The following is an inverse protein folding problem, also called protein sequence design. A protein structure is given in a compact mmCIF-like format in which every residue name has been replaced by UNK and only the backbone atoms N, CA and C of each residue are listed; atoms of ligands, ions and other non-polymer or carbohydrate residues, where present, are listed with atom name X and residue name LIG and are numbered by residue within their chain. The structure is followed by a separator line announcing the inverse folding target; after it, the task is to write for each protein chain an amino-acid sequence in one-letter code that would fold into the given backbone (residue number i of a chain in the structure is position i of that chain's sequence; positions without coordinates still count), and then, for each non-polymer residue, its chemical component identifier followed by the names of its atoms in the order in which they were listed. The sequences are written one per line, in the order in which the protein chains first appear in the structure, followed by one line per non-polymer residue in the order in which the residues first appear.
data_IF_730553757504
#
_entry.id   IF_730553757504
#
_cell.length_a   1.000
_cell.length_b   1.000
_cell.length_c   1.000
_cell.angle_alpha   90.00
_cell.angle_beta   90.00
_cell.angle_gamma   90.00
#
_symmetry.space_group_name_H-M   'P 1'
#
loop_
_entity.id
_entity.type
_entity.pdbx_description
1 polymer ?
#
# COMPACT_ATOMS: atom_id res chain seq x y z
N UNK A 1 26.83 -9.01 43.27
CA UNK A 1 26.24 -9.53 41.85
C UNK A 1 26.46 -8.02 40.44
N UNK A 2 27.21 -8.51 39.88
CA UNK A 2 28.10 -7.58 38.99
C UNK A 2 27.51 -6.93 37.88
N UNK A 3 27.32 -5.74 37.60
CA UNK A 3 26.48 -5.44 36.40
C UNK A 3 26.63 -5.97 35.08
N UNK A 4 28.00 -6.73 34.85
CA UNK A 4 27.94 -7.63 33.36
C UNK A 4 26.85 -8.22 33.21
N UNK A 5 26.78 -9.11 34.38
CA UNK A 5 25.77 -10.26 34.25
C UNK A 5 24.69 -10.39 34.42
N UNK A 6 23.71 -9.09 35.15
CA UNK A 6 22.62 -8.54 35.13
C UNK A 6 21.87 -8.47 33.79
N UNK A 7 23.34 -7.41 32.71
CA UNK A 7 22.59 -7.21 31.44
C UNK A 7 22.79 -8.39 30.11
N UNK A 8 23.38 -9.40 30.42
CA UNK A 8 23.92 -10.53 29.83
C UNK A 8 22.85 -11.07 30.15
N UNK A 9 21.35 -11.40 31.56
CA UNK A 9 20.55 -12.06 32.21
C UNK A 9 19.15 -11.30 31.24
N UNK A 10 19.25 -10.13 31.47
CA UNK A 10 18.09 -9.29 30.24
C UNK A 10 18.49 -9.52 29.14
N UNK A 11 19.13 -9.55 28.95
CA UNK A 11 19.45 -9.66 27.16
C UNK A 11 19.10 -11.33 26.88
N UNK A 12 18.70 -12.57 27.68
CA UNK A 12 18.40 -13.63 27.00
C UNK A 12 17.33 -13.44 27.42
N UNK A 13 16.71 -13.05 28.83
CA UNK A 13 15.08 -12.88 29.02
C UNK A 13 14.33 -12.18 27.95
N UNK A 14 15.05 -11.26 27.46
CA UNK A 14 14.18 -10.69 26.13
C UNK A 14 14.50 -11.11 24.95
N UNK A 15 15.01 -11.83 24.47
CA UNK A 15 14.97 -12.53 23.26
C UNK A 15 14.48 -13.76 23.51
N UNK A 16 14.37 -14.79 24.46
CA UNK A 16 13.42 -15.87 25.09
C UNK A 16 11.66 -15.25 25.14
N UNK A 17 11.88 -13.92 25.51
CA UNK A 17 10.04 -13.85 25.35
C UNK A 17 10.04 -12.82 23.97
N UNK A 18 10.93 -12.66 23.62
CA UNK A 18 10.41 -12.03 22.17
C UNK A 18 10.34 -13.34 21.04
N UNK A 19 10.93 -14.75 21.21
CA UNK A 19 11.05 -15.75 20.47
C UNK A 19 9.36 -16.39 21.17
N UNK A 20 9.19 -16.40 22.14
CA UNK A 20 7.94 -17.13 22.66
C UNK A 20 6.57 -16.13 22.21
N UNK A 21 6.20 -14.87 21.63
CA UNK A 21 5.44 -14.08 21.36
C UNK A 21 5.42 -14.31 19.78
N UNK A 22 6.34 -14.37 19.13
CA UNK A 22 6.26 -14.67 17.62
C UNK A 22 5.71 -16.59 17.23
N UNK A 23 6.29 -17.20 18.18
CA UNK A 23 6.05 -18.63 17.68
C UNK A 23 4.33 -18.95 18.07
N UNK A 24 3.55 -17.84 18.86
CA UNK A 24 2.09 -18.24 19.44
C UNK A 24 1.63 -17.09 18.34
N UNK A 25 1.93 -16.04 17.41
CA UNK A 25 1.53 -15.52 16.42
C UNK A 25 1.83 -16.55 15.35
N UNK A 26 2.66 -16.65 15.08
CA UNK A 26 2.76 -17.41 13.72
C UNK A 26 1.89 -18.87 13.66
N UNK A 27 1.47 -19.42 15.06
CA UNK A 27 0.50 -20.87 15.01
C UNK A 27 -1.16 -19.92 14.97
N UNK A 28 -0.98 -19.08 15.74
CA UNK A 28 -2.75 -18.63 15.19
C UNK A 28 -2.45 -17.60 14.05
N UNK A 29 -1.90 -17.88 13.11
CA UNK A 29 -1.74 -17.16 11.66
C UNK A 29 -2.36 -18.28 11.17
N UNK A 30 -1.24 -19.52 11.38
CA UNK A 30 -1.75 -20.67 10.84
C UNK A 30 -2.46 -21.56 10.96
N UNK A 31 -3.21 -21.22 11.73
CA UNK A 31 -4.82 -21.68 12.03
C UNK A 31 -6.08 -20.95 11.20
N UNK A 32 -6.00 -19.52 11.10
CA UNK A 32 -6.44 -18.62 10.47
C UNK A 32 -6.62 -19.32 8.60
N UNK A 33 -5.01 -19.15 8.47
CA UNK A 33 -5.06 -19.78 6.97
C UNK A 33 -5.49 -21.35 7.17
N UNK A 34 -5.68 -21.83 7.52
CA UNK A 34 -6.24 -23.65 7.57
C UNK A 34 -7.23 -23.19 7.32
N UNK A 35 -8.35 -22.47 8.54
CA UNK A 35 -9.73 -22.15 8.21
C UNK A 35 -10.20 -21.23 6.51
N UNK A 36 -9.25 -20.76 5.87
CA UNK A 36 -9.57 -20.15 4.95
C UNK A 36 -9.28 -21.40 3.97
N UNK A 37 -8.72 -22.21 4.17
CA UNK A 37 -8.57 -23.75 3.01
C UNK A 37 -6.98 -23.55 2.17
N UNK A 38 -5.86 -22.51 3.38
CA UNK A 38 -4.76 -22.49 2.63
C UNK A 38 -3.63 -23.28 3.32
N UNK A 39 -2.46 -23.63 3.15
CA UNK A 39 -1.50 -23.77 4.00
C UNK A 39 -0.84 -22.62 3.87
N UNK A 40 0.67 -22.57 5.38
CA UNK A 40 1.22 -21.61 5.10
C UNK A 40 2.30 -21.67 4.33
N UNK A 41 2.70 -21.60 3.16
CA UNK A 41 3.83 -22.12 2.31
C UNK A 41 5.12 -20.62 1.75
N UNK A 42 4.84 -19.59 2.83
CA UNK A 42 6.18 -18.11 2.32
C UNK A 42 6.09 -17.89 4.17
N UNK A 43 7.34 -17.93 4.21
CA UNK A 43 8.33 -17.16 5.67
C UNK A 43 7.68 -15.75 5.88
N UNK A 44 7.38 -15.38 7.07
CA UNK A 44 7.50 -13.88 7.67
C UNK A 44 8.52 -13.74 7.42
N UNK A 45 8.88 -12.54 6.50
CA UNK A 45 10.61 -11.86 6.52
C UNK A 45 10.24 -10.38 6.81
N UNK A 46 9.21 -9.88 6.41
CA UNK A 46 8.75 -8.22 6.36
C UNK A 46 8.32 -8.30 7.50
N UNK A 47 8.98 -7.08 7.85
CA UNK A 47 8.92 -6.15 9.07
C UNK A 47 7.51 -4.93 8.35
N UNK A 48 7.11 -4.48 9.77
CA UNK A 48 6.00 -3.42 9.25
C UNK A 48 6.75 -2.00 8.48
N UNK A 49 7.78 -1.67 8.99
CA UNK A 49 9.05 -0.72 8.46
C UNK A 49 8.77 -1.22 6.80
N UNK A 50 9.52 -2.22 6.49
CA UNK A 50 9.77 -3.17 5.49
C UNK A 50 8.67 -2.75 4.84
N UNK A 51 7.39 -3.02 4.67
CA UNK A 51 5.90 -3.08 4.26
C UNK A 51 5.81 -1.36 3.91
N UNK A 52 6.06 -0.96 4.70
CA UNK A 52 5.47 0.80 4.98
C UNK A 52 6.26 1.50 3.74
N UNK A 53 7.91 1.05 3.52
CA UNK A 53 8.38 1.30 2.75
C UNK A 53 8.89 1.18 1.32
N UNK A 54 7.91 -0.34 1.12
CA UNK A 54 7.53 -0.78 -0.43
C UNK A 54 6.12 0.01 -0.89
N UNK A 55 5.33 0.33 0.19
CA UNK A 55 4.42 0.86 -0.03
C UNK A 55 4.77 2.22 -0.53
N UNK A 56 5.07 2.55 0.10
CA UNK A 56 5.90 4.53 -0.13
C UNK A 56 6.76 4.68 -1.35
N UNK A 57 7.02 3.49 -1.89
CA UNK A 57 7.83 3.67 -3.03
C UNK A 57 7.05 3.58 -4.31
N UNK A 58 6.30 2.26 -4.06
CA UNK A 58 5.08 2.09 -5.08
C UNK A 58 4.52 3.50 -5.44
N UNK A 59 3.99 4.07 -4.55
CA UNK A 59 3.33 5.31 -4.50
C UNK A 59 3.82 6.27 -5.72
N UNK A 60 4.99 6.43 -5.13
CA UNK A 60 5.54 7.46 -6.28
C UNK A 60 4.72 9.28 -6.21
N UNK A 61 4.29 9.12 -4.75
CA UNK A 61 3.28 10.26 -4.80
C UNK A 61 3.84 11.88 -4.76
N UNK A 62 5.56 11.80 -4.43
CA UNK A 62 5.67 13.31 -4.58
C UNK A 62 5.98 13.80 -5.99
N UNK A 63 6.23 12.96 -6.84
CA UNK A 63 6.45 12.96 -8.31
C UNK A 63 5.50 13.24 -8.87
N UNK A 64 4.17 12.24 -8.40
CA UNK A 64 3.20 12.84 -9.16
C UNK A 64 2.15 14.21 -8.78
N UNK A 65 2.97 14.60 -7.57
CA UNK A 65 2.18 15.85 -6.80
C UNK A 65 3.00 16.93 -7.28
N UNK A 66 4.23 16.89 -7.94
CA UNK A 66 5.28 17.79 -8.46
C UNK A 66 4.47 18.17 -10.13
N UNK A 67 4.40 17.08 -11.04
CA UNK A 67 3.82 17.22 -11.93
C UNK A 67 2.14 17.42 -12.25
N UNK A 68 1.14 17.60 -11.27
CA UNK A 68 0.41 17.76 -11.52
C UNK A 68 0.03 19.26 -10.91
N UNK A 69 1.46 19.69 -10.23
CA UNK A 69 1.66 21.20 -9.65
C UNK A 69 1.05 22.26 -10.52
N UNK A 70 1.43 22.62 -11.93
CA UNK A 70 0.73 23.26 -12.70
C UNK A 70 0.11 23.68 -13.02
N UNK A 71 -0.50 22.18 -13.59
CA UNK A 71 -2.33 22.75 -13.79
C UNK A 71 -3.17 22.66 -12.49
N UNK A 72 -2.72 22.08 -11.64
CA UNK A 72 -3.44 22.61 -10.02
C UNK A 72 -3.67 24.27 -10.04
N UNK A 73 -2.49 24.83 -9.91
CA UNK A 73 -1.82 26.30 -10.11
C UNK A 73 -2.92 26.94 -10.98
N UNK A 74 -2.69 26.34 -12.34
CA UNK A 74 -3.81 27.03 -13.42
C UNK A 74 -5.14 26.62 -13.04
N UNK A 75 -5.63 25.95 -12.64
CA UNK A 75 -6.96 25.35 -12.14
C UNK A 75 -8.03 26.56 -11.15
N UNK A 76 -7.27 26.86 -10.35
CA UNK A 76 -7.92 27.15 -8.89
C UNK A 76 -6.69 28.10 -8.14
N UNK A 77 -5.96 27.97 -8.24
CA UNK A 77 -4.57 28.61 -7.91
C UNK A 77 -4.22 28.37 -6.48
N UNK A 78 -3.14 28.14 -5.34
CA UNK A 78 -2.95 27.86 -4.47
C UNK A 78 -3.74 27.11 -3.45
N UNK A 79 -4.50 27.79 -3.07
CA UNK A 79 -5.84 27.79 -2.49
C UNK A 79 -6.62 26.47 -2.60
N UNK A 80 -6.85 25.46 -3.72
CA UNK A 80 -7.59 24.94 -4.66
C UNK A 80 -6.40 23.29 -4.07
N UNK A 81 -5.35 23.49 -4.13
CA UNK A 81 -3.90 22.69 -3.96
C UNK A 81 -4.50 22.16 -2.63
N UNK A 82 -4.11 23.02 -1.51
CA UNK A 82 -4.28 23.18 -0.58
C UNK A 82 -4.86 22.55 -0.06
N UNK A 83 -6.04 23.14 -0.34
CA UNK A 83 -7.83 22.85 0.65
C UNK A 83 -8.25 21.29 -0.09
N UNK A 84 -7.66 21.46 -1.10
CA UNK A 84 -7.97 20.21 -2.32
C UNK A 84 -6.62 18.71 -1.18
N UNK A 85 -5.91 18.97 -1.16
CA UNK A 85 -4.94 18.10 -0.46
C UNK A 85 -5.67 17.14 0.64
N UNK A 86 -6.01 18.26 1.84
CA UNK A 86 -6.66 18.15 2.99
C UNK A 86 -7.75 16.99 2.49
N UNK A 87 -8.46 17.66 1.85
CA UNK A 87 -9.94 16.62 1.63
C UNK A 87 -9.63 15.51 1.23
N UNK A 88 -8.75 15.48 0.28
CA UNK A 88 -8.29 13.82 -0.44
C UNK A 88 -7.86 13.36 0.55
N UNK A 89 -6.64 13.68 0.61
CA UNK A 89 -6.17 12.55 2.40
C UNK A 89 -6.81 12.12 3.71
N UNK A 90 -8.36 13.07 3.92
CA UNK A 90 -9.20 12.19 5.01
C UNK A 90 -10.17 11.53 3.91
N UNK A 91 -10.95 11.84 2.66
CA UNK A 91 -11.13 10.71 1.73
C UNK A 91 -10.71 9.41 1.67
N UNK A 92 -9.18 9.64 1.44
CA UNK A 92 -8.50 8.43 1.14
C UNK A 92 -7.96 7.86 2.48
N UNK A 93 -8.07 8.30 3.65
CA UNK A 93 -7.59 7.93 5.16
C UNK A 93 -8.88 6.85 5.18
N UNK A 94 -10.17 7.16 5.24
CA UNK A 94 -11.27 6.48 5.44
C UNK A 94 -11.14 5.17 4.31
N UNK A 95 -10.85 5.53 3.25
CA UNK A 95 -10.86 4.28 2.53
C UNK A 95 -9.83 3.28 2.42
N UNK A 96 -8.54 3.91 2.83
CA UNK A 96 -7.23 2.71 3.65
C UNK A 96 -8.19 1.92 4.70
N UNK A 97 -8.58 3.09 5.75
CA UNK A 97 -9.09 1.79 6.80
C UNK A 97 -9.97 0.95 6.50
N UNK A 98 -10.75 0.87 5.71
CA UNK A 98 -11.82 0.14 5.15
C UNK A 98 -11.24 -0.96 4.32
N UNK A 99 -10.49 -0.53 3.63
CA UNK A 99 -9.58 -1.84 2.78
C UNK A 99 -8.80 -2.38 3.60
N UNK A 100 -7.89 -1.72 4.94
CA UNK A 100 -7.06 -2.37 5.74
C UNK A 100 -8.53 -3.21 6.45
N UNK A 101 -9.35 -3.37 6.79
CA UNK A 101 -10.19 -4.17 7.64
C UNK A 101 -10.38 -5.74 6.58
N UNK A 102 -10.54 -5.43 5.18
CA UNK A 102 -11.03 -6.71 4.75
C UNK A 102 -9.30 -6.97 4.26
N UNK A 103 -8.43 -6.53 4.02
CA UNK A 103 -7.16 -7.12 4.27
C UNK A 103 -6.70 -8.03 5.19
N UNK A 104 -6.99 -7.56 6.26
CA UNK A 104 -7.03 -7.86 7.71
C UNK A 104 -7.79 -9.12 7.98
N UNK A 105 -9.35 -9.37 7.36
CA UNK A 105 -9.88 -10.26 7.30
C UNK A 105 -10.15 -11.63 6.35
N UNK A 106 -9.76 -11.02 4.64
CA UNK A 106 -9.61 -11.76 4.01
C UNK A 106 -8.33 -11.68 3.33
N UNK A 107 -6.91 -12.01 3.94
CA UNK A 107 -5.83 -12.18 3.08
C UNK A 107 -5.32 -12.82 2.08
N UNK A 108 -5.63 -12.35 1.08
CA UNK A 108 -5.72 -12.92 -0.76
C UNK A 108 -4.82 -12.35 -1.36
N UNK A 109 -3.51 -12.80 -1.97
CA UNK A 109 -3.00 -12.13 -3.34
C UNK A 109 -4.21 -11.58 -4.76
N UNK A 110 -5.51 -12.28 -4.40
CA UNK A 110 -6.43 -11.26 -5.71
C UNK A 110 -6.75 -9.87 -5.10
N UNK A 111 -6.80 -9.29 -3.62
CA UNK A 111 -7.05 -8.35 -3.20
C UNK A 111 -8.29 -7.73 -3.99
N UNK A 112 -8.26 -6.54 -4.45
CA UNK A 112 -9.97 -5.80 -4.62
C UNK A 112 -10.87 -6.92 -5.06
N UNK A 113 -10.68 -7.47 -6.17
CA UNK A 113 -11.60 -8.63 -7.09
C UNK A 113 -12.01 -9.56 -6.13
N UNK A 114 -11.09 -10.41 -5.44
CA UNK A 114 -11.23 -11.40 -4.51
C UNK A 114 -12.48 -10.71 -3.25
N UNK A 115 -11.88 -9.87 -2.68
CA UNK A 115 -13.06 -9.36 -1.83
C UNK A 115 -14.55 -8.80 -2.53
N UNK A 116 -14.87 -8.23 -4.04
CA UNK A 116 -15.41 -8.49 -4.45
C UNK A 116 -16.63 -9.19 -4.46
N UNK A 117 -15.53 -10.38 -5.18
CA UNK A 117 -16.17 -11.90 -5.14
C UNK A 117 -17.26 -12.63 -4.13
N UNK A 118 -16.01 -12.63 -2.82
CA UNK A 118 -16.86 -12.74 -1.45
C UNK A 118 -18.24 -11.92 -1.10
N UNK A 119 -17.82 -10.90 -1.04
CA UNK A 119 -19.00 -9.34 -0.61
C UNK A 119 -19.76 -9.64 -1.36
N UNK A 120 -19.81 -9.57 -2.93
CA UNK A 120 -21.23 -9.77 -3.81
C UNK A 120 -22.33 -10.81 -3.33
N UNK A 121 -23.55 -10.55 -3.53
CA UNK A 121 -24.57 -11.63 -4.05
C UNK A 121 -24.54 -12.50 -5.13
N UNK A 122 -24.54 -13.42 -4.70
CA UNK A 122 -24.45 -14.90 -5.50
C UNK A 122 -24.98 -14.85 -6.62
N UNK A 123 -26.09 -13.46 -7.26
CA UNK A 123 -26.11 -13.45 -8.87
C UNK A 123 -25.20 -12.87 -9.61
N UNK A 124 -24.41 -11.73 -8.79
CA UNK A 124 -23.70 -10.58 -9.06
C UNK A 124 -22.15 -10.78 -9.08
N UNK A 125 -22.04 -11.97 -8.40
CA UNK A 125 -20.35 -12.44 -7.83
C UNK A 125 -19.60 -12.41 -9.16
N UNK A 126 -19.90 -12.97 -10.25
CA UNK A 126 -18.62 -13.03 -11.48
C UNK A 126 -19.00 -11.57 -11.73
N UNK A 127 -19.89 -11.15 -12.17
CA UNK A 127 -19.62 -9.53 -13.00
C UNK A 127 -19.32 -8.73 -11.87
N UNK A 128 -19.26 -8.65 -10.58
CA UNK A 128 -18.62 -7.79 -9.98
C UNK A 128 -17.15 -7.72 -9.94
N UNK A 129 -16.76 -8.99 -9.74
CA UNK A 129 -15.19 -9.60 -9.68
C UNK A 129 -14.63 -9.17 -10.56
N UNK A 130 -14.98 -9.65 -12.30
CA UNK A 130 -14.54 -9.33 -13.12
C UNK A 130 -15.03 -7.88 -13.57
N UNK A 131 -15.61 -6.93 -13.25
CA UNK A 131 -15.60 -5.68 -13.54
C UNK A 131 -14.47 -5.35 -13.09
N UNK A 132 -13.94 -5.50 -11.15
CA UNK A 132 -13.41 -4.80 -10.72
C UNK A 132 -11.88 -5.22 -11.27
N UNK A 133 -11.44 -6.26 -11.81
CA UNK A 133 -11.15 -6.54 -11.97
C UNK A 133 -10.44 -6.00 -13.54
N UNK A 134 -11.33 -5.47 -14.51
CA UNK A 134 -10.80 -4.73 -15.37
C UNK A 134 -10.86 -3.43 -15.57
N UNK A 135 -11.37 -2.99 -14.26
CA UNK A 135 -10.90 -1.55 -13.49
C UNK A 135 -9.47 -1.36 -13.58
N UNK A 136 -9.40 -2.67 -12.44
CA UNK A 136 -8.12 -2.44 -11.37
C UNK A 136 -6.80 -2.52 -12.64
N UNK A 137 -7.15 -3.61 -13.69
CA UNK A 137 -6.07 -3.34 -14.76
C UNK A 137 -5.85 -2.04 -15.70
N UNK A 138 -7.11 -1.59 -16.28
CA UNK A 138 -7.40 -0.17 -17.01
C UNK A 138 -6.66 0.87 -16.04
N UNK A 139 -6.60 0.92 -14.96
CA UNK A 139 -6.58 1.71 -14.05
C UNK A 139 -4.78 1.95 -13.90
N UNK A 140 -3.80 0.49 -13.69
CA UNK A 140 -2.54 0.32 -13.99
C UNK A 140 -2.03 0.18 -15.30
N UNK A 141 -2.65 0.62 -16.79
CA UNK A 141 -2.57 1.13 -17.27
C UNK A 141 -2.00 2.36 -17.79
N UNK A 142 -3.63 3.29 -17.08
CA UNK A 142 -3.49 4.49 -17.23
C UNK A 142 -2.10 5.33 -16.66
N UNK A 143 -2.54 4.48 -15.55
CA UNK A 143 -1.29 5.12 -14.49
C UNK A 143 -0.05 4.96 -14.92
N UNK A 144 0.86 4.03 -15.69
CA UNK A 144 2.03 3.99 -16.30
C UNK A 144 2.04 4.93 -17.61
N UNK A 145 1.01 4.85 -18.29
CA UNK A 145 0.71 5.72 -19.38
C UNK A 145 0.81 7.50 -18.78
N UNK A 146 0.81 7.77 -17.29
CA UNK A 146 0.66 9.18 -17.15
C UNK A 146 1.89 9.51 -16.52
N UNK A 147 2.68 8.66 -16.07
CA UNK A 147 3.72 8.33 -15.82
C UNK A 147 4.89 8.65 -16.78
N UNK A 148 4.71 7.95 -17.75
CA UNK A 148 5.58 8.17 -19.23
C UNK A 148 5.44 9.30 -19.58
N UNK A 149 4.20 9.92 -19.79
CA UNK A 149 3.64 11.33 -20.32
C UNK A 149 4.79 12.15 -19.03
N UNK A 150 4.32 12.09 -18.06
CA UNK A 150 5.43 13.15 -16.83
C UNK A 150 6.32 12.85 -17.33
N UNK A 151 7.37 12.17 -17.41
CA UNK A 151 8.58 11.95 -17.48
C UNK A 151 9.07 12.57 -18.57
N UNK A 152 8.68 12.41 -20.14
CA UNK A 152 8.72 13.03 -21.44
C UNK A 152 8.72 14.59 -21.21
N UNK A 153 7.65 15.11 -20.66
CA UNK A 153 7.22 16.97 -20.18
C UNK A 153 8.89 17.26 -19.63
N UNK A 154 9.17 16.53 -18.57
CA UNK A 154 10.45 16.80 -17.50
C UNK A 154 11.52 16.87 -18.59
N UNK A 155 11.72 16.29 -19.68
CA UNK A 155 13.04 15.94 -20.36
C UNK A 155 12.71 17.25 -21.43
N UNK A 156 11.29 17.30 -22.09
CA UNK A 156 11.12 18.52 -22.64
C UNK A 156 11.44 19.80 -22.40
N UNK A 157 11.16 19.67 -21.30
CA UNK A 157 11.57 21.09 -20.29
C UNK A 157 12.93 21.59 -19.79
N UNK A 158 13.57 20.79 -19.53
CA UNK A 158 14.82 20.61 -19.40
C UNK A 158 15.69 20.90 -20.88
N UNK A 159 14.89 20.23 -22.10
CA UNK A 159 15.95 21.03 -22.73
C UNK A 159 15.50 21.99 -23.68
N UNK A 160 14.07 22.64 -23.15
CA UNK A 160 13.93 24.01 -23.78
C UNK A 160 14.83 24.82 -22.84
N UNK A 161 14.64 24.54 -21.64
CA UNK A 161 15.37 25.67 -21.04
C UNK A 161 17.17 25.60 -21.37
N UNK A 162 17.77 24.42 -21.97
CA UNK A 162 18.98 24.69 -21.94
C UNK A 162 19.42 25.40 -23.52
N UNK A 163 18.32 24.84 -24.18
CA UNK A 163 18.18 25.91 -26.01
C UNK A 163 16.98 26.80 -25.98
N UNK A 164 17.49 27.90 -24.69
CA UNK A 164 16.09 29.34 -25.12
C UNK A 164 16.32 29.52 -26.63
N UNK A 165 15.37 29.42 -27.38
CA UNK A 165 15.04 30.29 -28.72
C UNK A 165 14.77 31.43 -28.81
#
# INVERSE_FOLDING_TARGET
MNRPEMLSQKTTNDSSRRRSSTVVTDDEDALRLAELGYTQALSRKFSVWSILGVGFSLTNSWFGLSAAMVTGINSGGTALIIYGVIIVACVSTCVAISLSELASAMPSAGGQYFWAHELASKRWKKVASYGVGWFSWAGSIFCSASVALALAFIVLGMWQLSHPQ
#
